data_IF_275761804797
#
_entry.id   IF_275761804797
#
_cell.length_a   1.000
_cell.length_b   1.000
_cell.length_c   1.000
_cell.angle_alpha   90.00
_cell.angle_beta   90.00
_cell.angle_gamma   90.00
#
_symmetry.space_group_name_H-M   'P 1'
#
loop_
_entity.id
_entity.type
_entity.pdbx_description
1 polymer ?
#
# COMPACT_ATOMS: atom_id res chain seq x y z
N UNK A 1 -30.31 4.27 -25.61
CA UNK A 1 -28.96 4.09 -26.46
C UNK A 1 -28.16 3.37 -25.27
N UNK A 2 -28.29 2.47 -24.35
CA UNK A 2 -27.48 2.13 -23.40
C UNK A 2 -26.14 1.55 -24.19
N UNK A 3 -25.26 2.70 -23.54
CA UNK A 3 -23.94 2.76 -23.70
C UNK A 3 -23.12 1.86 -22.10
N UNK A 4 -23.54 0.28 -22.35
CA UNK A 4 -23.06 -1.01 -21.48
C UNK A 4 -21.80 -0.72 -20.77
N UNK A 5 -21.53 -0.62 -19.82
CA UNK A 5 -20.02 -0.58 -18.88
C UNK A 5 -19.45 -1.95 -18.89
N UNK A 6 -19.00 -2.94 -19.69
CA UNK A 6 -18.28 -4.10 -19.26
C UNK A 6 -17.15 -4.11 -18.66
N UNK A 7 -17.65 -3.97 -17.69
CA UNK A 7 -16.34 -4.59 -16.28
C UNK A 7 -16.41 -6.20 -16.61
N UNK A 8 -14.89 -6.28 -17.53
CA UNK A 8 -14.55 -7.57 -17.22
C UNK A 8 -13.04 -7.81 -17.07
N UNK A 9 -12.34 -8.81 -16.09
CA UNK A 9 -10.57 -8.86 -15.61
C UNK A 9 -10.36 -8.58 -14.22
N UNK A 10 -10.39 -8.93 -13.84
CA UNK A 10 -9.50 -9.36 -12.49
C UNK A 10 -8.74 -9.06 -11.88
N UNK A 11 -8.59 -7.69 -12.05
CA UNK A 11 -7.87 -5.77 -10.88
C UNK A 11 -8.30 -5.47 -10.88
N UNK A 12 -9.01 -5.65 -9.48
CA UNK A 12 -9.51 -5.32 -8.67
C UNK A 12 -8.48 -4.22 -8.35
N UNK A 13 -8.06 -3.10 -8.63
CA UNK A 13 -8.93 -1.97 -8.21
C UNK A 13 -8.77 -2.35 -6.59
N UNK A 14 -7.29 -2.20 -6.18
CA UNK A 14 -7.02 -0.99 -5.66
C UNK A 14 -7.50 0.36 -6.48
N UNK A 15 -8.46 0.70 -6.32
CA UNK A 15 -9.63 1.66 -6.80
C UNK A 15 -9.38 2.76 -5.75
N UNK A 16 -8.40 3.54 -5.98
CA UNK A 16 -8.71 5.16 -5.82
C UNK A 16 -8.86 5.28 -4.37
N UNK A 17 -8.85 4.50 -3.73
CA UNK A 17 -9.14 4.68 -2.26
C UNK A 17 -7.83 5.38 -1.18
N UNK A 18 -7.05 5.15 -2.02
CA UNK A 18 -5.90 6.55 -2.12
C UNK A 18 -6.48 7.56 -2.95
N UNK A 19 -7.65 7.50 -3.06
CA UNK A 19 -8.57 8.91 -3.21
C UNK A 19 -8.46 9.81 -2.34
N UNK A 20 -7.58 11.44 -2.29
CA UNK A 20 -8.56 12.09 -1.88
C UNK A 20 -8.30 12.20 0.09
N UNK A 21 -7.03 12.64 0.48
CA UNK A 21 -7.25 12.81 1.47
C UNK A 21 -7.40 11.10 2.81
N UNK A 22 -7.10 10.90 2.89
CA UNK A 22 -6.93 9.61 3.83
C UNK A 22 -6.57 10.42 5.32
N UNK A 23 -7.48 10.86 6.13
CA UNK A 23 -7.69 11.10 7.63
C UNK A 23 -6.79 9.73 7.99
N UNK A 24 -5.84 10.60 9.22
CA UNK A 24 -4.59 9.70 9.96
C UNK A 24 -5.66 8.54 10.48
N UNK A 25 -6.89 8.97 10.76
CA UNK A 25 -8.01 8.08 11.64
C UNK A 25 -8.13 6.86 10.63
N UNK A 26 -8.68 6.95 9.55
CA UNK A 26 -8.92 5.90 8.23
C UNK A 26 -7.53 4.91 8.14
N UNK A 27 -6.50 5.32 8.11
CA UNK A 27 -5.15 4.55 8.14
C UNK A 27 -4.96 4.03 9.29
N UNK A 28 -4.84 4.81 10.26
CA UNK A 28 -4.89 4.03 11.87
C UNK A 28 -5.77 2.59 12.44
N UNK A 29 -7.19 2.72 11.51
CA UNK A 29 -8.04 1.35 11.65
C UNK A 29 -7.94 0.62 11.11
N UNK A 30 -7.10 0.34 9.39
CA UNK A 30 -6.68 -0.30 8.70
C UNK A 30 -5.20 -1.27 9.74
N UNK A 31 -4.79 -0.11 10.18
CA UNK A 31 -3.54 -0.63 10.99
C UNK A 31 -3.79 -1.63 12.05
N UNK A 32 -4.99 -1.08 12.32
CA UNK A 32 -5.28 -1.95 14.06
C UNK A 32 -6.10 -3.22 13.57
N UNK A 33 -6.75 -3.29 11.99
CA UNK A 33 -7.32 -4.61 11.56
C UNK A 33 -6.60 -5.77 11.47
N UNK A 34 -5.23 -4.97 10.55
CA UNK A 34 -4.20 -5.65 10.65
C UNK A 34 -3.55 -6.22 11.77
N UNK A 35 -3.41 -5.42 12.74
CA UNK A 35 -3.05 -6.04 14.10
C UNK A 35 -3.65 -6.94 14.47
N UNK A 36 -5.06 -6.85 14.65
CA UNK A 36 -6.05 -7.67 14.72
C UNK A 36 -5.98 -9.44 13.96
N UNK A 37 -5.66 -9.48 12.83
CA UNK A 37 -5.60 -10.13 11.74
C UNK A 37 -4.64 -11.14 12.36
N UNK A 38 -3.36 -10.75 12.44
CA UNK A 38 -2.14 -10.85 12.25
C UNK A 38 -1.41 -12.43 14.13
N UNK A 39 -2.89 -12.28 14.72
CA UNK A 39 -2.85 -13.66 15.79
C UNK A 39 -3.42 -14.79 14.83
N UNK A 40 -3.81 -15.04 13.87
CA UNK A 40 -3.79 -16.17 12.90
C UNK A 40 -2.92 -15.98 11.77
N UNK A 41 -2.17 -15.17 11.93
CA UNK A 41 -0.98 -15.30 11.20
C UNK A 41 0.65 -14.77 11.06
N UNK A 42 1.83 -15.82 11.63
CA UNK A 42 2.91 -15.95 12.33
C UNK A 42 3.82 -15.31 11.17
N UNK A 43 3.39 -15.14 9.92
CA UNK A 43 4.41 -14.43 9.23
C UNK A 43 3.92 -12.65 9.25
N UNK A 44 2.67 -12.20 8.66
CA UNK A 44 2.47 -11.08 9.22
C UNK A 44 2.91 -10.51 10.76
N UNK A 45 2.64 -11.65 11.84
CA UNK A 45 2.86 -10.93 12.83
C UNK A 45 4.49 -10.90 13.32
N UNK A 46 5.38 -11.83 12.73
CA UNK A 46 6.75 -10.98 12.41
C UNK A 46 7.03 -9.73 11.82
N UNK A 47 6.23 -9.36 10.66
CA UNK A 47 6.12 -8.52 10.16
C UNK A 47 6.18 -7.29 10.37
N UNK A 48 4.86 -7.48 11.68
CA UNK A 48 4.54 -6.48 12.55
C UNK A 48 5.35 -5.67 14.10
N UNK A 49 6.29 -7.14 14.11
CA UNK A 49 7.35 -7.00 15.27
C UNK A 49 8.61 -5.93 14.40
N UNK A 50 9.19 -6.59 13.23
CA UNK A 50 9.74 -5.82 12.25
C UNK A 50 9.51 -4.15 12.53
N UNK A 51 8.15 -3.81 12.01
CA UNK A 51 8.01 -2.79 11.73
C UNK A 51 7.82 -2.08 13.01
N UNK A 52 7.89 -2.23 14.12
CA UNK A 52 7.55 -1.72 15.49
C UNK A 52 9.54 -1.72 15.85
N UNK A 53 10.45 -2.95 15.63
CA UNK A 53 11.60 -2.75 15.85
C UNK A 53 12.00 -1.23 15.32
N UNK A 54 11.91 -1.47 13.50
CA UNK A 54 12.13 0.22 12.82
C UNK A 54 11.50 1.48 13.53
N UNK A 55 10.31 1.04 14.05
CA UNK A 55 9.77 2.26 14.35
C UNK A 55 10.74 3.14 15.26
N UNK A 56 11.06 2.09 16.69
CA UNK A 56 12.31 2.11 17.75
C UNK A 56 13.59 2.78 17.48
N UNK A 57 13.82 2.17 16.56
CA UNK A 57 14.93 2.56 15.71
C UNK A 57 15.50 4.02 14.88
N UNK A 58 14.15 4.42 14.36
CA UNK A 58 14.08 5.50 13.62
C UNK A 58 13.49 7.12 14.61
N UNK A 59 13.13 7.02 16.15
CA UNK A 59 12.49 7.15 16.86
C UNK A 59 10.81 7.94 16.23
N UNK A 60 10.00 7.16 15.80
CA UNK A 60 9.21 7.56 15.28
C UNK A 60 7.91 6.67 15.67
N UNK A 61 6.83 6.69 15.48
CA UNK A 61 5.39 5.70 16.30
C UNK A 61 5.48 4.95 15.39
N UNK A 62 4.86 3.49 15.55
CA UNK A 62 4.21 2.67 15.22
C UNK A 62 3.93 2.39 13.37
N UNK A 63 2.93 3.50 14.00
CA UNK A 63 2.16 3.94 12.18
C UNK A 63 2.72 4.83 11.33
N UNK A 64 3.42 5.85 11.97
CA UNK A 64 4.39 6.53 10.81
C UNK A 64 5.36 5.61 10.39
N UNK A 65 5.91 5.08 10.95
CA UNK A 65 7.06 3.82 10.41
C UNK A 65 6.15 2.87 9.14
N UNK A 66 5.18 2.32 9.53
CA UNK A 66 3.85 1.82 8.68
C UNK A 66 3.65 2.36 7.22
N UNK A 67 3.17 3.70 7.69
CA UNK A 67 2.69 4.77 6.91
C UNK A 67 4.01 5.22 5.98
N UNK A 68 5.83 4.75 6.26
CA UNK A 68 7.04 5.61 5.48
C UNK A 68 7.00 4.24 4.46
N UNK A 69 7.09 3.38 5.22
CA UNK A 69 7.22 1.89 4.38
C UNK A 69 6.51 1.78 3.11
N UNK A 70 4.92 2.05 3.52
CA UNK A 70 3.61 1.60 2.44
C UNK A 70 4.07 3.11 1.10
N UNK A 71 4.47 4.17 1.75
CA UNK A 71 4.83 5.26 0.77
C UNK A 71 6.09 5.00 0.31
N UNK A 72 7.14 4.39 0.62
CA UNK A 72 8.32 3.99 -0.46
C UNK A 72 7.83 2.61 -1.23
N UNK A 73 7.27 1.77 -1.24
CA UNK A 73 7.13 0.59 -1.64
C UNK A 73 5.92 1.37 -3.38
N UNK A 74 5.36 2.38 -3.07
CA UNK A 74 4.59 2.78 -3.77
C UNK A 74 5.18 3.90 -4.32
N UNK A 75 6.48 4.40 -3.79
CA UNK A 75 7.26 5.56 -4.79
C UNK A 75 8.17 4.48 -5.90
N UNK A 76 8.48 3.30 -5.46
CA UNK A 76 9.55 2.21 -5.98
C UNK A 76 8.76 1.59 -7.14
N UNK A 77 7.39 1.77 -6.98
CA UNK A 77 6.11 0.67 -7.89
C UNK A 77 6.14 1.50 -9.19
N UNK A 78 5.95 2.84 -8.80
CA UNK A 78 5.72 3.79 -9.76
C UNK A 78 6.75 4.21 -10.62
N UNK A 79 8.12 4.16 -9.91
CA UNK A 79 9.29 4.43 -10.64
C UNK A 79 9.53 3.37 -11.51
N UNK A 80 9.57 2.13 -10.89
CA UNK A 80 9.60 1.18 -12.21
C UNK A 80 8.38 0.94 -13.79
N UNK A 81 7.19 1.50 -13.08
CA UNK A 81 6.08 1.21 -13.93
C UNK A 81 6.72 2.71 -15.19
N UNK A 82 7.13 3.57 -14.42
CA UNK A 82 7.95 4.69 -15.39
C UNK A 82 9.01 4.54 -16.36
N UNK A 83 9.67 3.70 -15.61
CA UNK A 83 10.67 3.47 -15.99
C UNK A 83 10.31 2.10 -17.81
N UNK A 84 9.21 1.81 -17.19
CA UNK A 84 9.06 0.36 -18.03
C UNK A 84 8.36 1.15 -19.09
N UNK A 85 7.87 2.06 -19.25
CA UNK A 85 6.93 2.92 -20.10
C UNK A 85 7.82 3.98 -20.65
N UNK A 86 8.41 3.94 -20.34
CA UNK A 86 9.43 5.07 -20.77
C UNK A 86 11.03 3.78 -21.76
N UNK A 87 10.81 2.47 -21.71
CA UNK A 87 11.83 1.80 -22.67
C UNK A 87 10.51 1.15 -23.57
N UNK A 88 9.76 1.03 -23.14
CA UNK A 88 8.61 0.68 -24.46
C UNK A 88 8.47 1.84 -25.43
N UNK A 89 8.44 3.41 -25.34
CA UNK A 89 8.21 4.12 -26.37
C UNK A 89 9.44 4.65 -26.56
N UNK A 90 10.70 3.89 -26.40
CA UNK A 90 11.75 3.87 -27.57
C UNK A 90 12.02 3.08 -28.22
N UNK A 91 11.10 1.74 -27.84
CA UNK A 91 10.93 0.92 -29.17
C UNK A 91 10.22 0.87 -30.05
N UNK A 92 9.37 2.14 -30.31
CA UNK A 92 8.18 1.91 -31.77
C UNK A 92 8.50 3.60 -32.11
#
# INVERSE_FOLDING_TARGET
MNCGVKTLSGDVAVTIMIASEADDENFMKIVDDLVVSAEGDPELAEGLKWIDMQSRKNGVTFYEMALLILKKHMAERRAKEWMRAKSAAAIN
#
